data_IF_075536991062
#
_entry.id   IF_075536991062
#
_cell.length_a   1.000
_cell.length_b   1.000
_cell.length_c   1.000
_cell.angle_alpha   90.00
_cell.angle_beta   90.00
_cell.angle_gamma   90.00
#
_symmetry.space_group_name_H-M   'P 1'
#
loop_
_entity.id
_entity.type
_entity.pdbx_description
1 polymer ?
2 non-polymer ?
3 non-polymer ?
4 water ?
#
# COMPACT_ATOMS: atom_id res chain seq x y z
N UNK A 1 -4.47 -14.16 -16.77
CA UNK A 1 -3.57 -13.08 -16.32
C UNK A 1 -2.55 -12.83 -17.42
N UNK A 2 -2.18 -11.57 -17.63
CA UNK A 2 -1.13 -11.26 -18.62
C UNK A 2 0.26 -11.66 -18.10
N UNK A 3 1.25 -11.61 -18.98
CA UNK A 3 2.63 -11.92 -18.57
C UNK A 3 3.21 -10.85 -17.66
N UNK A 4 2.72 -9.63 -17.74
CA UNK A 4 3.24 -8.54 -16.93
C UNK A 4 2.20 -7.47 -16.80
N UNK A 5 2.25 -6.72 -15.71
CA UNK A 5 1.47 -5.52 -15.56
C UNK A 5 2.26 -4.58 -14.66
N UNK A 6 2.15 -3.29 -14.95
CA UNK A 6 2.80 -2.26 -14.14
C UNK A 6 1.82 -1.10 -14.05
N UNK A 7 1.12 -1.01 -12.93
CA UNK A 7 0.10 0.01 -12.76
C UNK A 7 0.67 1.43 -12.69
N UNK A 8 1.96 1.59 -12.49
CA UNK A 8 2.57 2.92 -12.62
C UNK A 8 2.40 3.46 -14.01
N UNK A 9 2.59 2.61 -15.00
CA UNK A 9 2.43 3.00 -16.42
C UNK A 9 1.02 3.28 -16.82
N UNK A 10 0.08 2.77 -16.08
CA UNK A 10 -1.33 2.86 -16.36
C UNK A 10 -1.98 4.04 -15.61
N UNK A 11 -1.21 4.81 -14.84
CA UNK A 11 -1.72 6.01 -14.23
C UNK A 11 -2.38 5.86 -12.85
N UNK A 12 -2.20 4.71 -12.20
CA UNK A 12 -2.90 4.40 -10.95
C UNK A 12 -2.06 4.58 -9.69
N UNK A 13 -0.83 5.10 -9.82
CA UNK A 13 0.11 5.12 -8.71
C UNK A 13 0.71 6.51 -8.57
N UNK A 14 0.57 7.08 -7.38
CA UNK A 14 1.13 8.37 -7.03
C UNK A 14 2.64 8.25 -6.80
N UNK A 15 3.36 9.36 -6.72
CA UNK A 15 4.76 9.28 -6.36
C UNK A 15 5.03 8.61 -5.02
N UNK A 16 6.23 8.10 -4.87
CA UNK A 16 6.68 7.51 -3.63
C UNK A 16 6.73 8.52 -2.53
N UNK A 17 6.27 8.12 -1.37
CA UNK A 17 6.19 8.92 -0.16
C UNK A 17 7.20 8.41 0.87
N UNK A 18 7.29 9.14 1.96
CA UNK A 18 8.22 8.82 3.03
C UNK A 18 7.51 8.89 4.39
N UNK A 19 7.35 7.76 5.03
CA UNK A 19 6.77 7.70 6.36
C UNK A 19 7.62 8.37 7.41
N UNK A 20 8.91 8.50 7.15
CA UNK A 20 9.83 9.10 8.12
C UNK A 20 9.97 8.25 9.35
N UNK A 21 10.18 8.89 10.47
CA UNK A 21 10.46 8.22 11.75
C UNK A 21 9.16 7.97 12.50
N UNK A 22 8.32 7.11 11.92
CA UNK A 22 6.99 6.81 12.38
C UNK A 22 6.62 5.47 11.80
N UNK A 23 6.08 4.57 12.61
CA UNK A 23 5.67 3.25 12.16
C UNK A 23 4.32 3.22 11.52
N UNK A 24 4.15 4.04 10.48
CA UNK A 24 2.86 4.27 9.81
C UNK A 24 2.77 3.57 8.48
N UNK A 25 3.64 2.58 8.21
CA UNK A 25 3.59 1.82 6.97
C UNK A 25 2.22 1.34 6.61
N UNK A 26 1.45 0.84 7.59
CA UNK A 26 0.12 0.34 7.40
C UNK A 26 -0.81 1.37 6.76
N UNK A 27 -0.63 2.64 7.13
CA UNK A 27 -1.43 3.74 6.58
C UNK A 27 -1.03 3.99 5.13
N UNK A 28 0.27 3.96 4.81
CA UNK A 28 0.72 4.12 3.43
C UNK A 28 0.21 2.99 2.56
N UNK A 29 0.22 1.75 3.04
CA UNK A 29 -0.31 0.62 2.28
C UNK A 29 -1.79 0.83 1.94
N UNK A 30 -2.57 1.17 2.98
CA UNK A 30 -4.01 1.38 2.86
C UNK A 30 -4.28 2.49 1.83
N UNK A 31 -3.64 3.64 2.04
CA UNK A 31 -3.90 4.79 1.20
C UNK A 31 -3.45 4.53 -0.23
N UNK A 32 -2.29 3.92 -0.44
CA UNK A 32 -1.84 3.61 -1.79
C UNK A 32 -2.84 2.75 -2.53
N UNK A 33 -3.40 1.77 -1.83
CA UNK A 33 -4.42 0.92 -2.45
C UNK A 33 -5.66 1.75 -2.81
N UNK A 34 -6.11 2.62 -1.92
CA UNK A 34 -7.29 3.42 -2.21
C UNK A 34 -7.03 4.39 -3.38
N UNK A 35 -5.84 4.99 -3.43
CA UNK A 35 -5.48 5.88 -4.53
C UNK A 35 -5.64 5.16 -5.85
N UNK A 36 -5.16 3.91 -5.91
CA UNK A 36 -5.28 3.12 -7.13
C UNK A 36 -6.71 2.72 -7.44
N UNK A 37 -7.48 2.28 -6.46
CA UNK A 37 -8.86 1.86 -6.71
C UNK A 37 -9.71 3.03 -7.18
N UNK A 38 -9.48 4.19 -6.61
CA UNK A 38 -10.22 5.39 -6.98
C UNK A 38 -9.92 5.76 -8.43
N UNK A 39 -8.64 5.71 -8.83
CA UNK A 39 -8.27 6.04 -10.18
C UNK A 39 -8.79 5.02 -11.18
N UNK A 40 -8.68 3.74 -10.87
CA UNK A 40 -9.15 2.69 -11.77
C UNK A 40 -10.66 2.72 -11.95
N UNK A 41 -11.39 3.27 -10.98
CA UNK A 41 -12.84 3.47 -11.06
C UNK A 41 -13.20 4.58 -12.04
N UNK A 42 -12.24 5.32 -12.54
CA UNK A 42 -12.49 6.39 -13.50
C UNK A 42 -12.30 7.79 -13.02
N UNK A 43 -11.71 8.01 -11.87
CA UNK A 43 -11.52 9.33 -11.32
C UNK A 43 -10.07 9.75 -11.57
N UNK A 44 -9.77 11.04 -11.59
CA UNK A 44 -8.39 11.45 -11.74
C UNK A 44 -7.56 10.95 -10.56
N UNK A 45 -6.31 10.59 -10.83
CA UNK A 45 -5.39 10.21 -9.77
C UNK A 45 -5.24 11.36 -8.81
N UNK A 46 -5.34 11.07 -7.52
CA UNK A 46 -5.14 12.05 -6.49
C UNK A 46 -4.44 11.44 -5.30
N UNK A 47 -3.50 12.19 -4.72
CA UNK A 47 -2.80 11.73 -3.50
C UNK A 47 -3.71 11.95 -2.30
N UNK A 48 -3.86 10.90 -1.52
CA UNK A 48 -4.74 10.86 -0.36
C UNK A 48 -3.95 10.86 0.93
N UNK A 49 -4.63 11.05 2.05
CA UNK A 49 -4.02 11.39 3.32
C UNK A 49 -3.73 10.20 4.24
N UNK A 50 -2.46 9.83 4.32
CA UNK A 50 -2.03 8.93 5.40
C UNK A 50 -2.20 9.58 6.75
N UNK A 51 -2.01 10.89 6.88
CA UNK A 51 -2.09 11.56 8.17
C UNK A 51 -3.47 11.39 8.79
N UNK A 52 -4.51 11.41 7.96
CA UNK A 52 -5.86 11.14 8.44
C UNK A 52 -5.89 9.86 9.25
N UNK A 53 -5.34 8.80 8.68
CA UNK A 53 -5.28 7.52 9.38
C UNK A 53 -4.38 7.58 10.63
N UNK A 54 -3.17 8.11 10.47
CA UNK A 54 -2.24 8.14 11.58
C UNK A 54 -2.85 8.83 12.77
N UNK A 55 -3.52 9.97 12.53
CA UNK A 55 -4.04 10.77 13.61
C UNK A 55 -5.45 10.44 14.06
N UNK A 56 -6.29 9.88 13.21
CA UNK A 56 -7.74 9.78 13.46
C UNK A 56 -8.26 8.36 13.58
N UNK A 57 -7.54 7.38 13.03
CA UNK A 57 -7.98 5.97 13.12
C UNK A 57 -7.71 5.45 14.52
N UNK A 58 -8.79 5.24 15.26
CA UNK A 58 -8.76 4.90 16.66
C UNK A 58 -8.62 3.40 16.91
N UNK A 59 -8.68 2.58 15.87
CA UNK A 59 -8.43 1.15 15.98
C UNK A 59 -6.92 0.86 15.98
N UNK A 60 -6.26 1.45 15.03
CA UNK A 60 -4.79 1.41 14.88
C UNK A 60 -4.10 2.34 15.87
N UNK A 61 -2.77 2.34 15.83
CA UNK A 61 -1.96 2.93 16.87
C UNK A 61 -1.06 4.03 16.35
N UNK A 62 -1.46 4.73 15.30
CA UNK A 62 -0.61 5.81 14.83
C UNK A 62 0.75 5.33 14.42
N UNK A 63 1.78 6.02 14.91
CA UNK A 63 3.15 5.62 14.65
C UNK A 63 3.57 4.33 15.34
N UNK A 64 2.75 3.83 16.25
CA UNK A 64 3.04 2.57 16.95
C UNK A 64 2.65 1.32 16.17
N UNK A 65 2.00 1.46 15.03
CA UNK A 65 1.64 0.36 14.17
C UNK A 65 0.17 0.22 13.93
N UNK A 66 -0.17 -0.72 13.04
CA UNK A 66 -1.53 -0.86 12.61
C UNK A 66 -1.66 -1.96 11.57
N UNK A 67 -2.90 -2.21 11.17
CA UNK A 67 -3.23 -3.19 10.16
C UNK A 67 -4.07 -2.55 9.08
N UNK A 68 -3.81 -2.84 7.81
CA UNK A 68 -4.65 -2.37 6.72
C UNK A 68 -6.09 -2.80 6.95
N UNK A 69 -6.32 -4.01 7.43
CA UNK A 69 -7.70 -4.47 7.67
C UNK A 69 -8.44 -3.51 8.62
N UNK A 70 -7.76 -3.12 9.71
CA UNK A 70 -8.34 -2.18 10.64
C UNK A 70 -8.61 -0.82 10.00
N UNK A 71 -7.67 -0.35 9.18
CA UNK A 71 -7.78 0.96 8.58
C UNK A 71 -8.96 1.04 7.61
N UNK A 72 -9.15 -0.01 6.82
CA UNK A 72 -10.29 -0.05 5.94
C UNK A 72 -11.59 -0.06 6.75
N UNK A 73 -11.61 -0.83 7.84
CA UNK A 73 -12.79 -0.85 8.71
C UNK A 73 -13.05 0.53 9.31
N UNK A 74 -12.01 1.22 9.80
CA UNK A 74 -12.22 2.53 10.39
C UNK A 74 -12.77 3.49 9.33
N UNK A 75 -12.21 3.49 8.13
CA UNK A 75 -12.67 4.42 7.11
C UNK A 75 -14.17 4.25 6.86
N UNK A 76 -14.58 3.01 6.64
CA UNK A 76 -15.98 2.69 6.30
C UNK A 76 -16.91 2.89 7.49
N UNK A 77 -16.55 2.38 8.63
CA UNK A 77 -17.47 2.33 9.77
C UNK A 77 -17.40 3.56 10.67
N UNK A 78 -16.32 4.32 10.61
CA UNK A 78 -16.11 5.50 11.47
C UNK A 78 -15.94 6.80 10.74
N UNK A 79 -15.59 6.77 9.44
CA UNK A 79 -15.40 8.00 8.69
C UNK A 79 -16.30 8.09 7.49
N UNK A 80 -17.40 7.38 7.50
CA UNK A 80 -18.40 7.53 6.43
C UNK A 80 -17.92 7.04 5.10
N UNK A 81 -16.85 6.22 5.03
CA UNK A 81 -16.27 5.80 3.77
C UNK A 81 -15.30 6.79 3.17
N UNK A 82 -15.15 7.97 3.78
CA UNK A 82 -14.42 9.06 3.14
C UNK A 82 -12.94 9.00 3.41
N UNK A 83 -12.19 9.46 2.42
CA UNK A 83 -10.74 9.57 2.51
C UNK A 83 -10.34 10.95 2.04
N UNK A 84 -9.69 11.71 2.91
CA UNK A 84 -9.32 13.10 2.61
C UNK A 84 -8.09 13.16 1.73
N UNK A 85 -7.95 14.25 0.98
CA UNK A 85 -6.76 14.43 0.14
C UNK A 85 -5.53 14.70 1.02
N UNK A 86 -4.37 14.36 0.47
CA UNK A 86 -3.09 14.77 1.09
C UNK A 86 -3.03 16.28 1.22
N UNK A 87 -3.48 17.00 0.20
CA UNK A 87 -3.47 18.46 0.22
C UNK A 87 -4.28 18.98 1.44
N UNK A 88 -5.40 18.36 1.77
CA UNK A 88 -6.26 18.79 2.87
C UNK A 88 -5.64 18.51 4.22
N UNK A 89 -4.85 17.44 4.27
CA UNK A 89 -4.46 16.84 5.54
C UNK A 89 -3.07 16.27 5.36
N UNK A 90 -2.06 17.13 5.32
CA UNK A 90 -0.72 16.69 4.92
C UNK A 90 -0.02 15.90 5.98
N UNK A 91 0.99 15.16 5.55
CA UNK A 91 1.73 14.30 6.45
C UNK A 91 2.74 15.10 7.27
N UNK A 92 2.59 15.04 8.57
CA UNK A 92 3.43 15.76 9.51
C UNK A 92 4.08 14.87 10.53
N UNK A 93 3.85 13.55 10.49
CA UNK A 93 4.41 12.66 11.46
C UNK A 93 5.79 12.11 11.08
N UNK A 94 6.46 12.63 10.07
CA UNK A 94 7.75 12.08 9.65
C UNK A 94 8.90 12.35 10.62
N UNK A 95 8.76 13.27 11.55
CA UNK A 95 9.75 13.38 12.65
C UNK A 95 9.17 12.87 13.96
N UNK A 96 8.16 12.05 13.89
CA UNK A 96 7.54 11.38 15.01
C UNK A 96 6.50 12.18 15.75
N UNK A 97 6.22 13.43 15.37
CA UNK A 97 5.12 14.17 16.00
C UNK A 97 3.80 13.50 15.68
N UNK A 98 2.92 13.47 16.67
CA UNK A 98 1.60 12.87 16.56
C UNK A 98 0.55 13.78 17.14
N UNK A 99 0.20 14.82 16.35
CA UNK A 99 -0.82 15.75 16.79
C UNK A 99 -2.20 15.10 16.90
N UNK A 100 -3.09 15.77 17.62
CA UNK A 100 -4.46 15.35 17.65
C UNK A 100 -5.08 15.27 16.26
N UNK A 101 -6.00 14.35 16.16
CA UNK A 101 -6.94 14.38 15.00
C UNK A 101 -7.58 15.75 14.73
N UNK A 102 -7.53 16.19 13.46
CA UNK A 102 -8.11 17.45 12.98
C UNK A 102 -9.63 17.24 12.83
N UNK A 103 -10.02 16.42 11.92
CA UNK A 103 -11.39 16.46 11.30
C UNK A 103 -12.41 17.66 11.48
N UNK A 104 -12.88 18.08 10.30
CA UNK A 104 -13.24 19.48 9.92
C UNK A 104 -13.14 20.19 8.50
N UNK A 105 -14.09 19.95 7.58
CA UNK A 105 -14.05 20.62 6.30
C UNK A 105 -12.96 20.13 5.38
N UNK A 106 -12.33 18.99 5.70
CA UNK A 106 -11.31 18.48 4.80
C UNK A 106 -11.91 18.12 3.45
N UNK A 107 -11.16 18.42 2.40
CA UNK A 107 -11.50 17.98 1.06
C UNK A 107 -11.58 16.46 0.99
N UNK A 108 -12.72 15.98 0.51
CA UNK A 108 -12.93 14.55 0.33
C UNK A 108 -12.36 14.15 -1.00
N UNK A 109 -11.33 13.33 -1.00
CA UNK A 109 -10.68 12.86 -2.22
C UNK A 109 -11.23 11.61 -2.81
N UNK A 110 -11.71 10.70 -2.01
CA UNK A 110 -12.18 9.40 -2.45
C UNK A 110 -13.17 8.88 -1.44
N UNK A 111 -13.93 7.86 -1.82
CA UNK A 111 -14.80 7.13 -0.91
C UNK A 111 -14.75 5.66 -1.23
N UNK A 112 -14.80 4.85 -0.18
CA UNK A 112 -14.87 3.40 -0.33
C UNK A 112 -16.08 2.89 0.42
N UNK A 113 -16.52 1.69 0.04
CA UNK A 113 -17.67 1.07 0.64
C UNK A 113 -17.42 -0.18 1.44
N UNK A 114 -16.26 -0.83 1.20
CA UNK A 114 -15.95 -2.09 1.82
C UNK A 114 -14.48 -2.40 1.48
N UNK A 115 -14.03 -3.57 1.88
CA UNK A 115 -12.75 -4.08 1.46
C UNK A 115 -12.85 -5.59 1.35
N UNK A 116 -11.96 -6.19 0.60
CA UNK A 116 -11.95 -7.63 0.38
C UNK A 116 -10.57 -8.19 0.66
N UNK A 117 -10.55 -9.44 1.06
CA UNK A 117 -9.35 -10.23 1.27
C UNK A 117 -9.11 -11.13 0.08
N UNK A 118 -7.86 -11.26 -0.32
CA UNK A 118 -7.49 -12.17 -1.39
C UNK A 118 -6.90 -13.44 -0.80
N UNK A 119 -7.00 -14.54 -1.52
CA UNK A 119 -6.40 -15.79 -1.06
C UNK A 119 -4.90 -15.74 -1.04
N UNK A 120 -4.31 -16.64 -0.27
CA UNK A 120 -2.86 -16.80 -0.17
C UNK A 120 -2.37 -17.63 -1.33
N UNK A 121 -2.38 -17.06 -2.52
CA UNK A 121 -2.24 -17.70 -3.82
C UNK A 121 -1.71 -16.72 -4.87
N UNK A 122 -0.39 -16.84 -5.15
CA UNK A 122 0.26 -15.86 -5.99
C UNK A 122 -0.38 -15.73 -7.36
N UNK A 123 -0.83 -16.85 -7.93
CA UNK A 123 -1.48 -16.76 -9.21
C UNK A 123 -2.81 -15.96 -9.11
N UNK A 124 -3.60 -16.24 -8.09
CA UNK A 124 -4.87 -15.51 -7.91
C UNK A 124 -4.60 -14.04 -7.62
N UNK A 125 -3.57 -13.75 -6.84
CA UNK A 125 -3.20 -12.38 -6.53
C UNK A 125 -2.81 -11.65 -7.83
N UNK A 126 -1.99 -12.29 -8.67
CA UNK A 126 -1.59 -11.69 -9.94
C UNK A 126 -2.77 -11.40 -10.82
N UNK A 127 -3.69 -12.35 -10.94
CA UNK A 127 -4.86 -12.16 -11.80
C UNK A 127 -5.72 -11.01 -11.30
N UNK A 128 -5.94 -10.94 -9.99
CA UNK A 128 -6.75 -9.89 -9.40
C UNK A 128 -6.09 -8.54 -9.55
N UNK A 129 -4.78 -8.49 -9.31
CA UNK A 129 -4.01 -7.25 -9.51
C UNK A 129 -4.15 -6.75 -10.95
N UNK A 130 -3.96 -7.66 -11.90
CA UNK A 130 -3.98 -7.27 -13.31
C UNK A 130 -5.34 -6.70 -13.70
N UNK A 131 -6.38 -7.26 -13.12
CA UNK A 131 -7.73 -6.77 -13.48
C UNK A 131 -8.12 -5.49 -12.71
N UNK A 132 -7.69 -5.37 -11.46
CA UNK A 132 -8.33 -4.43 -10.56
C UNK A 132 -7.45 -3.31 -10.03
N UNK A 133 -6.13 -3.42 -10.11
CA UNK A 133 -5.26 -2.36 -9.65
C UNK A 133 -4.43 -2.74 -8.43
N UNK A 134 -3.60 -1.79 -7.99
CA UNK A 134 -2.67 -2.06 -6.89
C UNK A 134 -3.31 -2.62 -5.63
N UNK A 135 -2.66 -3.52 -4.94
CA UNK A 135 -3.21 -4.22 -3.77
C UNK A 135 -2.40 -3.94 -2.54
N UNK A 136 -3.06 -3.77 -1.41
CA UNK A 136 -2.36 -3.69 -0.13
C UNK A 136 -1.85 -5.07 0.22
N UNK A 137 -0.59 -5.15 0.64
CA UNK A 137 -0.03 -6.41 1.09
C UNK A 137 0.82 -6.21 2.33
N UNK A 138 0.97 -7.27 3.11
CA UNK A 138 1.90 -7.34 4.21
C UNK A 138 3.09 -8.19 3.84
N UNK A 139 4.26 -7.83 4.39
CA UNK A 139 5.48 -8.60 4.23
C UNK A 139 6.23 -8.66 5.54
N UNK A 140 7.17 -9.60 5.60
CA UNK A 140 8.27 -9.54 6.53
C UNK A 140 9.32 -8.59 5.91
N UNK A 141 9.57 -7.49 6.56
CA UNK A 141 10.49 -6.47 6.05
C UNK A 141 11.94 -6.67 6.47
N UNK A 142 12.29 -7.78 7.11
CA UNK A 142 13.65 -7.96 7.57
C UNK A 142 14.67 -7.77 6.43
N UNK A 143 14.43 -8.38 5.27
CA UNK A 143 15.34 -8.30 4.17
C UNK A 143 15.24 -6.96 3.43
N UNK A 144 14.18 -6.19 3.67
CA UNK A 144 14.09 -4.87 3.05
C UNK A 144 15.14 -3.91 3.60
N UNK A 145 15.53 -4.13 4.86
CA UNK A 145 16.37 -3.19 5.56
C UNK A 145 17.73 -3.05 4.89
N UNK A 146 18.21 -4.09 4.23
CA UNK A 146 19.53 -4.05 3.55
C UNK A 146 19.38 -4.19 2.04
N UNK A 147 18.22 -3.93 1.50
CA UNK A 147 18.04 -3.95 0.07
C UNK A 147 18.73 -2.80 -0.61
N UNK A 148 19.43 -3.11 -1.69
CA UNK A 148 20.16 -2.17 -2.50
C UNK A 148 19.91 -2.33 -4.00
N UNK A 149 18.87 -2.98 -4.42
CA UNK A 149 18.55 -3.17 -5.83
C UNK A 149 18.57 -4.62 -6.30
N UNK A 150 17.83 -4.81 -7.37
CA UNK A 150 17.71 -6.10 -7.97
C UNK A 150 16.52 -6.89 -7.46
N UNK A 151 16.42 -8.16 -7.81
CA UNK A 151 15.26 -8.97 -7.47
C UNK A 151 15.56 -9.86 -6.28
N UNK A 152 14.92 -9.69 -5.13
CA UNK A 152 15.16 -10.67 -4.02
C UNK A 152 14.64 -12.05 -4.33
N UNK A 153 15.46 -13.07 -4.04
CA UNK A 153 15.08 -14.50 -4.22
C UNK A 153 15.19 -15.29 -2.92
N UNK A 154 15.83 -14.73 -1.88
CA UNK A 154 16.01 -15.42 -0.62
C UNK A 154 15.57 -14.52 0.54
N UNK A 155 14.44 -13.85 0.35
CA UNK A 155 13.89 -12.95 1.34
C UNK A 155 13.58 -13.68 2.64
N UNK A 156 13.92 -13.10 3.78
CA UNK A 156 13.52 -13.66 5.07
C UNK A 156 12.00 -13.65 5.19
N UNK A 157 11.44 -14.80 5.50
CA UNK A 157 10.01 -15.03 5.36
C UNK A 157 9.45 -15.68 6.62
N UNK A 158 9.50 -14.93 7.73
CA UNK A 158 9.30 -15.44 9.07
C UNK A 158 8.03 -14.83 9.73
N UNK A 159 7.90 -13.51 9.70
CA UNK A 159 6.85 -12.85 10.44
C UNK A 159 6.46 -11.54 9.74
N UNK A 160 5.18 -11.38 9.47
CA UNK A 160 4.67 -10.14 8.87
C UNK A 160 4.88 -8.97 9.82
N UNK A 161 5.44 -7.87 9.32
CA UNK A 161 5.68 -6.72 10.15
C UNK A 161 5.64 -5.40 9.42
N UNK A 162 5.17 -5.39 8.17
CA UNK A 162 5.25 -4.20 7.32
C UNK A 162 4.14 -4.26 6.31
N UNK A 163 3.52 -3.12 6.01
CA UNK A 163 2.53 -3.01 4.95
C UNK A 163 3.07 -2.18 3.83
N UNK A 164 2.87 -2.66 2.60
CA UNK A 164 3.38 -2.04 1.37
C UNK A 164 2.31 -2.18 0.29
N UNK A 165 2.63 -1.76 -0.93
CA UNK A 165 1.66 -1.72 -2.02
C UNK A 165 2.20 -2.50 -3.20
N UNK A 166 1.44 -3.50 -3.64
CA UNK A 166 1.79 -4.33 -4.79
C UNK A 166 1.27 -3.63 -6.03
N UNK A 167 2.16 -3.22 -6.94
CA UNK A 167 1.75 -2.42 -8.13
C UNK A 167 1.91 -3.16 -9.43
N UNK A 168 2.59 -4.31 -9.48
CA UNK A 168 2.78 -4.97 -10.76
C UNK A 168 3.58 -6.25 -10.60
N UNK A 169 3.85 -6.86 -11.72
CA UNK A 169 4.69 -8.04 -11.82
C UNK A 169 5.21 -8.15 -13.25
N UNK A 170 6.20 -9.00 -13.44
CA UNK A 170 6.72 -9.34 -14.77
C UNK A 170 7.20 -10.77 -14.73
N UNK A 171 6.49 -11.63 -15.48
CA UNK A 171 6.89 -13.02 -15.62
C UNK A 171 7.97 -13.22 -16.66
N UNK A 172 8.15 -12.26 -17.57
CA UNK A 172 9.13 -12.35 -18.64
C UNK A 172 10.49 -11.88 -18.14
N UNK A 173 11.00 -12.61 -17.15
CA UNK A 173 12.20 -12.32 -16.44
C UNK A 173 12.71 -13.59 -15.82
N UNK A 174 14.04 -13.71 -15.68
CA UNK A 174 14.68 -14.78 -14.94
C UNK A 174 15.23 -14.20 -13.65
N UNK A 175 14.49 -14.29 -12.54
CA UNK A 175 13.20 -14.94 -12.35
C UNK A 175 12.05 -13.94 -12.49
N UNK A 176 10.82 -14.46 -12.52
CA UNK A 176 9.66 -13.56 -12.44
C UNK A 176 9.70 -12.76 -11.18
N UNK A 177 9.14 -11.54 -11.22
CA UNK A 177 9.14 -10.68 -10.05
C UNK A 177 7.83 -9.92 -9.85
N UNK A 178 7.58 -9.58 -8.60
CA UNK A 178 6.63 -8.58 -8.19
C UNK A 178 7.29 -7.22 -8.11
N UNK A 179 6.50 -6.16 -8.30
CA UNK A 179 6.92 -4.78 -8.14
C UNK A 179 6.15 -4.19 -6.97
N UNK A 180 6.87 -3.73 -5.95
CA UNK A 180 6.29 -3.27 -4.71
C UNK A 180 6.73 -1.84 -4.39
N UNK A 181 5.75 -0.97 -4.13
CA UNK A 181 5.98 0.40 -3.70
C UNK A 181 6.15 0.43 -2.19
N UNK A 182 7.29 0.88 -1.72
CA UNK A 182 7.54 1.08 -0.29
C UNK A 182 7.28 2.55 0.06
N UNK A 183 7.35 2.88 1.35
CA UNK A 183 7.08 4.20 1.89
C UNK A 183 8.28 4.70 2.65
N UNK A 184 9.47 4.47 2.13
CA UNK A 184 10.74 4.86 2.75
C UNK A 184 11.46 5.91 1.90
N UNK A 185 10.71 6.69 1.12
CA UNK A 185 11.18 7.73 0.19
C UNK A 185 11.65 7.13 -1.12
N UNK A 186 11.78 8.02 -2.11
CA UNK A 186 12.27 7.64 -3.40
C UNK A 186 13.78 7.43 -3.45
N UNK A 187 14.47 7.61 -2.33
CA UNK A 187 15.90 7.37 -2.22
C UNK A 187 16.24 5.94 -1.89
N UNK A 188 15.24 5.15 -1.44
CA UNK A 188 15.43 3.78 -1.00
C UNK A 188 15.17 2.84 -2.17
N UNK A 189 15.96 1.80 -2.29
CA UNK A 189 15.65 0.77 -3.25
C UNK A 189 15.76 1.26 -4.68
N UNK A 190 14.83 0.84 -5.52
CA UNK A 190 14.79 1.19 -6.94
C UNK A 190 13.79 2.34 -7.07
N UNK A 191 14.25 3.55 -6.81
CA UNK A 191 13.38 4.74 -6.82
C UNK A 191 12.18 4.59 -5.88
N UNK A 192 12.41 3.93 -4.76
CA UNK A 192 11.39 3.74 -3.73
C UNK A 192 10.66 2.41 -3.80
N UNK A 193 10.95 1.62 -4.82
CA UNK A 193 10.37 0.34 -5.08
C UNK A 193 11.34 -0.79 -4.78
N UNK A 194 10.79 -1.98 -4.64
CA UNK A 194 11.55 -3.22 -4.51
C UNK A 194 10.92 -4.25 -5.39
N UNK A 195 11.78 -5.06 -6.02
CA UNK A 195 11.35 -6.26 -6.73
C UNK A 195 11.71 -7.48 -5.92
N UNK A 196 10.77 -8.41 -5.79
CA UNK A 196 10.99 -9.70 -5.13
C UNK A 196 10.53 -10.78 -6.09
N UNK A 197 11.15 -11.96 -6.06
CA UNK A 197 10.74 -13.05 -6.93
C UNK A 197 9.26 -13.39 -6.71
N UNK A 198 8.56 -13.68 -7.79
CA UNK A 198 7.18 -14.12 -7.85
C UNK A 198 7.16 -15.62 -8.05
N UNK A 199 6.43 -16.29 -7.18
CA UNK A 199 6.21 -17.74 -7.23
C UNK A 199 6.75 -18.53 -6.08
N UNK A 200 7.48 -17.93 -5.17
CA UNK A 200 8.08 -18.63 -4.02
C UNK A 200 7.70 -17.99 -2.70
N UNK A 201 6.57 -17.30 -2.67
CA UNK A 201 6.07 -16.59 -1.50
C UNK A 201 7.15 -15.79 -0.77
N UNK A 202 7.91 -15.02 -1.53
CA UNK A 202 8.98 -14.21 -0.94
C UNK A 202 8.43 -13.25 0.07
N UNK A 203 9.09 -13.23 1.22
CA UNK A 203 8.79 -12.28 2.29
C UNK A 203 7.39 -12.45 2.85
N UNK A 204 6.78 -13.62 2.63
CA UNK A 204 5.39 -13.90 3.05
C UNK A 204 4.37 -13.00 2.33
N UNK A 205 4.70 -12.54 1.14
CA UNK A 205 3.86 -11.55 0.44
C UNK A 205 2.46 -12.04 0.14
N UNK A 206 2.18 -13.35 0.14
CA UNK A 206 0.85 -13.80 -0.21
C UNK A 206 -0.10 -13.80 0.97
N UNK A 207 0.36 -13.46 2.17
CA UNK A 207 -0.37 -13.89 3.37
C UNK A 207 -1.54 -12.97 3.74
N UNK A 208 -1.43 -11.67 3.47
CA UNK A 208 -2.42 -10.70 3.95
C UNK A 208 -2.61 -9.64 2.87
N UNK A 209 -3.16 -10.07 1.74
CA UNK A 209 -3.41 -9.22 0.58
C UNK A 209 -4.86 -8.77 0.60
N UNK A 210 -5.10 -7.47 0.39
CA UNK A 210 -6.44 -6.89 0.50
C UNK A 210 -6.59 -5.74 -0.44
N UNK A 211 -7.84 -5.35 -0.65
CA UNK A 211 -8.14 -4.15 -1.45
C UNK A 211 -9.43 -3.54 -1.00
N UNK A 212 -9.46 -2.21 -0.99
CA UNK A 212 -10.71 -1.45 -0.83
C UNK A 212 -11.61 -1.73 -2.04
N UNK A 213 -12.91 -1.52 -1.82
CA UNK A 213 -13.96 -1.57 -2.82
C UNK A 213 -14.48 -0.13 -2.96
N UNK A 214 -14.39 0.40 -4.17
CA UNK A 214 -15.00 1.69 -4.54
C UNK A 214 -16.34 1.39 -5.20
N UNK A 215 -17.40 2.08 -4.75
CA UNK A 215 -18.75 1.94 -5.38
C UNK A 215 -19.27 0.57 -5.09
X LIG B 1 1.62 -3.87 12.21
X LIG B 1 2.69 -3.60 11.26
X LIG B 1 2.17 -3.75 9.81
X LIG B 1 1.45 -5.04 9.48
X LIG B 1 1.79 -6.25 10.06
X LIG B 1 1.07 -7.41 9.70
X LIG B 1 0.05 -7.34 8.78
X LIG B 1 -0.29 -6.13 8.24
X LIG B 1 0.40 -5.00 8.58
X LIG B 1 3.20 -2.17 11.40
X LIG B 1 4.47 -1.95 11.12
X LIG B 1 5.05 -0.61 11.10
X LIG B 1 6.14 -0.44 12.14
X LIG B 1 5.66 -0.53 13.57
X LIG B 1 6.71 -0.07 14.53
X LIG B 1 7.93 -0.77 14.60
X LIG B 1 8.92 -0.35 15.47
X LIG B 1 8.75 0.75 16.25
X LIG B 1 7.55 1.45 16.22
X LIG B 1 6.52 1.04 15.37
X LIG B 1 6.71 -1.16 9.21
X LIG B 1 8.23 -0.24 9.16
X LIG B 1 9.29 -1.36 9.97
X LIG B 1 9.79 -1.11 11.24
X LIG B 1 10.61 -2.02 11.96
X LIG B 1 10.87 -3.24 11.35
X LIG B 1 10.35 -3.50 10.08
X LIG B 1 9.52 -2.59 9.40
X LIG B 1 8.15 0.91 10.09
X LIG B 1 8.59 0.07 7.82
X LIG B 1 2.40 -1.29 11.69
X LIG B 1 1.85 -3.90 13.52
X LIG B 1 3.01 -3.70 13.95
X LIG B 1 0.85 -4.17 14.40
X LIG B 1 1.21 -4.11 15.83
X LIG B 1 0.19 -4.44 16.75
X LIG B 1 -1.07 -4.62 16.29
X LIG B 1 -1.29 -5.20 14.96
X LIG B 1 -0.52 -4.37 13.99
X LIG B 1 5.54 -0.31 9.67
X LIG C 1 2.65 -18.67 -3.11
X LIG C 1 3.43 -19.40 -4.23
X LIG C 1 1.06 -18.73 -3.35
X LIG C 1 0.79 -19.35 -4.59
X LIG D 1 5.96 11.72 1.72
X LIG D 1 7.31 12.06 1.58
X LIG D 1 5.07 12.02 2.91
X LIG D 1 3.69 12.04 2.37
X LIG E 1 -1.78 12.58 -8.09
X LIG E 1 -2.05 14.02 -8.16
X LIG E 1 -0.34 12.26 -7.77
X LIG E 1 -0.04 12.90 -6.53
X LIG F 1 12.13 5.48 6.72
X LIG F 1 10.85 5.44 7.35
X LIG F 1 12.22 6.42 5.54
X LIG F 1 12.51 7.68 6.09
X LIG G 1 3.21 18.13 17.11
X LIG G 1 2.52 17.04 17.77
X LIG G 1 2.47 18.76 15.94
X LIG G 1 2.80 18.16 14.67
X LIG H 1 -3.02 22.90 1.41
X LIG H 1 -2.28 24.09 1.81
X LIG H 1 -2.86 22.40 -0.06
X LIG H 1 -2.36 23.34 -1.00
X LIG I 1 7.78 10.66 -9.10
X LIG I 1 7.51 11.78 -10.01
X LIG I 1 7.36 9.30 -9.63
X LIG I 1 5.98 8.99 -9.58
X LIG J 1 5.06 5.85 -10.27
X LIG J 1 3.76 5.97 -10.83
X LIG J 1 5.23 6.69 -9.03
X LIG J 1 5.38 5.95 -7.83
X LIG K 1 -11.91 -11.54 -2.83
X LIG K 1 -13.35 -11.42 -3.01
X LIG K 1 -11.18 -11.62 -4.17
X LIG K 1 -10.94 -12.98 -4.62
X LIG L 1 19.81 -16.28 2.20
X LIG L 1 19.36 -17.36 3.05
X LIG L 1 20.48 -16.79 0.92
X LIG L 1 19.93 -18.01 0.41
X LIG M 1 14.02 -8.71 -22.86
X LIG M 1 14.37 -8.93 -21.49
X LIG M 1 12.57 -9.05 -23.17
X LIG M 1 12.32 -9.06 -24.58
#
# INVERSE_FOLDING_TARGET
>A
APAAVDWREKGAVTPVKDQGQCGSCWAFSTIGNIEGQWQVAGNPLVSLSEQMLVSCDTIDFGCGGGLMDNAFNWIVNSNGGNVFTEASYPYVSGNGEQPQCQMNGHEIGAAITDHVDLPQDEDAIAAYLAENGPLAIAVDATSFMDYNGGILTSCTSEQLDHGVLLVGYNDASNPPYWIIKNSWSNMWGEDGYIRIEKGTNQCLMNQAVSSAVVG
>B hetero
1 VS1 N1 C3 C12 C14 C15 C16 C17 C18 C19 C11 N20 C21 C23 C24 C29 C30 C31 C32 C33 C34 C25 S26 C35 C36 C37 C38 C39 C40 O36 O35 O13 C2 O10 N4 C5 C6 O7 C8 C9 C22
>C hetero
1 EDO C1 O1 C2 O2
>D hetero
1 EDO C1 O1 C2 O2
>E hetero
1 EDO C1 O1 C2 O2
>F hetero
1 EDO C1 O1 C2 O2
>G hetero
1 EDO C1 O1 C2 O2
>H hetero
1 EDO C1 O1 C2 O2
>I hetero
1 EDO C1 O1 C2 O2
>J hetero
1 EDO C1 O1 C2 O2
>K hetero
1 EDO C1 O1 C2 O2
>L hetero
1 EDO C1 O1 C2 O2
>M hetero
1 EDO C1 O1 C2 O2
#
